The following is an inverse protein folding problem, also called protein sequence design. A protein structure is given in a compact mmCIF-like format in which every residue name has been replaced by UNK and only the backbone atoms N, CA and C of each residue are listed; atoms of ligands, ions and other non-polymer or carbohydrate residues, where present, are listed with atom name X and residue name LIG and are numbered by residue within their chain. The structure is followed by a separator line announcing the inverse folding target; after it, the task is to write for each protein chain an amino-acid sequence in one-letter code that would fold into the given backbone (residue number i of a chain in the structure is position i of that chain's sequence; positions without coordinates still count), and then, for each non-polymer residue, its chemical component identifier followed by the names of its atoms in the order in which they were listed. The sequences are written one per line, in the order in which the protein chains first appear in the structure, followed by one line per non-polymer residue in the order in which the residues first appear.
data_IF_126622168977
#
_entry.id   IF_126622168977
#
_cell.length_a   1.000
_cell.length_b   1.000
_cell.length_c   1.000
_cell.angle_alpha   90.00
_cell.angle_beta   90.00
_cell.angle_gamma   90.00
#
_symmetry.space_group_name_H-M   'P 1'
#
loop_
_entity.id
_entity.type
_entity.pdbx_description
1 polymer ?
#
# COMPACT_ATOMS: atom_id res chain seq x y z
N UNK A 1 33.72 11.22 -40.00
CA UNK A 1 32.26 11.19 -39.89
C UNK A 1 32.06 10.36 -38.27
N UNK A 2 33.07 10.33 -37.24
CA UNK A 2 32.62 9.74 -35.61
C UNK A 2 32.19 10.75 -34.66
N UNK A 3 32.18 11.98 -34.71
CA UNK A 3 31.75 13.04 -33.71
C UNK A 3 30.35 12.73 -33.76
N UNK A 4 29.26 12.36 -34.61
CA UNK A 4 27.77 12.92 -34.67
C UNK A 4 27.29 11.69 -33.50
N UNK A 5 27.73 10.49 -33.53
CA UNK A 5 27.03 9.04 -32.79
C UNK A 5 26.67 9.95 -31.41
N UNK A 6 27.51 9.85 -30.88
CA UNK A 6 27.43 10.38 -29.05
C UNK A 6 26.33 11.25 -28.61
N UNK A 7 25.72 12.14 -29.32
CA UNK A 7 24.92 13.00 -29.16
C UNK A 7 23.30 12.88 -29.07
N UNK A 8 23.41 11.85 -30.10
CA UNK A 8 22.31 11.33 -30.78
C UNK A 8 21.67 10.03 -29.75
N UNK A 9 23.13 9.79 -28.90
CA UNK A 9 22.51 8.18 -28.10
C UNK A 9 21.76 8.66 -26.61
N UNK A 10 22.51 10.64 -26.65
CA UNK A 10 22.10 11.00 -25.17
C UNK A 10 21.00 11.65 -25.33
N UNK A 11 20.92 12.33 -26.69
CA UNK A 11 19.10 12.62 -26.64
C UNK A 11 18.05 11.23 -26.83
N UNK A 12 18.44 10.05 -27.44
CA UNK A 12 17.37 9.30 -26.85
C UNK A 12 17.37 8.99 -25.44
N UNK A 13 18.05 8.97 -24.53
CA UNK A 13 18.19 8.85 -22.94
C UNK A 13 17.39 9.59 -22.84
N UNK A 14 16.99 10.60 -23.21
CA UNK A 14 16.17 11.37 -22.51
C UNK A 14 14.74 11.38 -22.50
N UNK A 15 14.46 10.38 -23.83
CA UNK A 15 12.85 10.18 -23.89
C UNK A 15 12.48 8.87 -23.39
N UNK A 16 13.25 8.55 -22.25
CA UNK A 16 13.05 7.05 -21.80
C UNK A 16 12.27 7.65 -20.27
N UNK A 17 10.85 7.86 -20.38
CA UNK A 17 9.82 7.73 -19.39
C UNK A 17 10.44 6.68 -18.20
N UNK A 18 9.91 7.20 -17.12
CA UNK A 18 10.29 6.41 -15.59
C UNK A 18 8.88 5.07 -15.26
N UNK A 19 8.91 4.04 -14.95
CA UNK A 19 7.89 2.80 -15.20
C UNK A 19 6.45 3.15 -14.07
N UNK A 20 5.79 2.77 -14.32
CA UNK A 20 4.14 2.59 -13.69
C UNK A 20 4.51 0.88 -12.83
N UNK A 21 5.62 1.44 -12.03
CA UNK A 21 5.06 0.06 -10.96
C UNK A 21 4.28 1.00 -10.27
N UNK A 22 3.07 -0.40 -10.42
CA UNK A 22 1.57 0.18 -9.76
C UNK A 22 2.43 -0.07 -8.16
N UNK A 23 2.76 0.76 -7.57
CA UNK A 23 2.94 0.97 -6.22
C UNK A 23 1.78 1.01 -5.85
N UNK A 24 1.14 0.10 -4.52
CA UNK A 24 -0.07 -0.35 -4.17
C UNK A 24 -0.67 1.38 -3.51
N UNK A 25 -1.79 1.17 -3.93
CA UNK A 25 -2.84 2.37 -3.78
C UNK A 25 -2.34 3.25 -2.45
N UNK A 26 -1.98 4.16 -2.52
CA UNK A 26 -2.61 5.04 -1.06
C UNK A 26 -4.36 4.76 -0.67
N UNK A 27 -4.24 4.21 0.88
CA UNK A 27 -5.32 4.37 1.27
C UNK A 27 -5.79 5.43 2.66
N UNK A 28 -6.16 6.43 1.92
CA UNK A 28 -6.44 7.30 3.72
C UNK A 28 -7.46 6.93 4.76
N UNK A 29 -7.41 7.20 5.75
CA UNK A 29 -8.32 6.72 6.69
C UNK A 29 -8.63 7.77 7.69
N UNK A 30 -9.76 8.45 7.93
CA UNK A 30 -10.50 9.51 8.54
C UNK A 30 -11.69 8.90 9.78
N UNK A 31 -10.85 8.57 10.88
CA UNK A 31 -12.45 8.26 11.88
C UNK A 31 -12.72 9.67 12.72
N UNK A 32 -13.70 9.82 12.78
CA UNK A 32 -14.62 10.91 13.44
C UNK A 32 -15.51 10.13 14.38
N UNK A 33 -15.63 11.10 16.08
CA UNK A 33 -16.35 10.98 17.06
C UNK A 33 -17.62 11.71 16.62
N UNK A 34 -18.69 11.21 17.45
CA UNK A 34 -20.09 11.81 18.15
C UNK A 34 -19.58 13.71 17.85
N UNK A 35 -19.69 14.50 17.19
CA UNK A 35 -19.79 15.94 16.97
C UNK A 35 -18.12 16.40 16.57
N UNK A 36 -17.32 15.56 16.16
CA UNK A 36 -16.03 16.05 15.69
C UNK A 36 -15.27 15.83 16.80
N UNK A 37 -15.90 15.60 17.97
CA UNK A 37 -15.15 15.19 19.41
C UNK A 37 -13.80 14.88 19.38
N UNK A 38 -13.55 13.84 18.47
CA UNK A 38 -11.70 13.28 17.97
C UNK A 38 -11.83 12.92 16.79
N UNK A 39 -10.80 13.35 16.16
CA UNK A 39 -10.37 13.75 14.50
C UNK A 39 -9.12 12.36 14.34
N UNK A 40 -9.02 11.44 14.21
CA UNK A 40 -7.57 10.11 14.00
C UNK A 40 -7.88 9.85 12.70
N UNK A 41 -6.30 10.31 12.03
CA UNK A 41 -5.71 9.89 10.42
C UNK A 41 -4.77 9.45 10.58
N UNK A 42 -4.71 8.27 9.56
CA UNK A 42 -3.88 7.92 9.30
C UNK A 42 -4.12 7.16 7.83
N UNK A 43 -2.61 6.71 6.82
CA UNK A 43 -2.74 5.95 5.97
C UNK A 43 -2.15 4.62 5.78
N UNK A 44 -2.85 3.96 4.89
CA UNK A 44 -1.49 2.38 4.48
C UNK A 44 -1.83 1.74 3.33
N UNK A 45 -1.02 1.22 2.70
CA UNK A 45 -1.44 0.92 1.47
C UNK A 45 -2.66 0.34 1.45
N UNK A 46 -3.50 0.36 0.53
CA UNK A 46 -4.83 -0.27 -0.03
C UNK A 46 -4.89 -1.77 0.22
N UNK A 47 -3.30 -2.72 0.02
CA UNK A 47 -3.07 -4.12 0.38
C UNK A 47 -2.15 -4.07 1.03
N UNK A 48 -1.88 -3.59 1.95
CA UNK A 48 -0.84 -3.84 2.96
C UNK A 48 -0.50 -5.44 2.90
N UNK A 49 1.04 -5.94 2.86
CA UNK A 49 1.66 -7.14 3.02
C UNK A 49 0.61 -7.68 4.62
N UNK A 50 0.21 -8.82 4.25
CA UNK A 50 -0.09 -9.75 5.03
C UNK A 50 -0.18 -10.06 6.09
N UNK A 51 -0.64 -10.53 6.93
CA UNK A 51 -0.13 -11.28 8.31
C UNK A 51 1.12 -12.45 8.64
N UNK A 52 1.48 -12.95 7.05
CA UNK A 52 2.82 -13.52 6.66
C UNK A 52 3.88 -13.53 7.42
N UNK A 53 4.17 -11.72 7.66
CA UNK A 53 5.47 -11.90 8.71
C UNK A 53 5.66 -11.34 10.42
N UNK A 54 3.86 -11.84 10.69
CA UNK A 54 3.84 -11.63 12.12
C UNK A 54 2.93 -12.99 13.06
N UNK A 55 2.48 -13.49 11.88
CA UNK A 55 1.70 -15.29 12.30
C UNK A 55 2.66 -16.21 11.13
N UNK A 56 3.77 -16.62 11.92
CA UNK A 56 4.27 -17.91 11.29
C UNK A 56 4.10 -18.89 11.43
N UNK A 57 4.21 -19.76 10.58
CA UNK A 57 3.00 -20.97 9.97
C UNK A 57 3.21 -22.24 11.04
N UNK A 58 3.18 -21.89 12.40
CA UNK A 58 3.42 -23.00 13.81
C UNK A 58 1.93 -23.20 14.22
N UNK A 59 0.87 -21.99 14.32
CA UNK A 59 -0.28 -22.17 14.65
C UNK A 59 -1.11 -22.37 13.36
N UNK A 60 -2.19 -22.68 14.21
CA UNK A 60 -3.34 -23.04 13.30
C UNK A 60 -4.41 -22.09 13.08
N UNK A 61 -4.44 -20.77 14.01
CA UNK A 61 -4.87 -19.57 13.73
C UNK A 61 -4.35 -19.07 12.92
N UNK A 62 -3.16 -19.30 12.17
CA UNK A 62 -2.82 -18.36 11.21
C UNK A 62 -3.01 -18.63 9.68
N UNK A 63 -4.20 -20.16 9.47
CA UNK A 63 -3.96 -20.84 8.06
C UNK A 63 -5.38 -19.89 7.83
N UNK A 64 -5.58 -19.48 6.69
CA UNK A 64 -7.31 -19.46 5.89
C UNK A 64 -7.96 -20.27 6.19
N UNK A 65 -9.34 -20.12 6.50
CA UNK A 65 -10.02 -19.18 7.07
C UNK A 65 -9.98 -19.34 8.72
N UNK A 66 -8.59 -19.44 9.58
CA UNK A 66 -9.30 -19.22 10.98
C UNK A 66 -8.67 -18.02 11.47
N UNK A 67 -8.13 -17.23 10.53
CA UNK A 67 -7.60 -15.95 10.70
C UNK A 67 -8.86 -15.01 10.74
N UNK A 68 -8.63 -14.46 12.85
CA UNK A 68 -9.28 -13.66 13.24
C UNK A 68 -8.97 -11.96 13.16
N UNK A 69 -7.95 -12.12 12.83
CA UNK A 69 -7.63 -10.40 12.21
C UNK A 69 -5.84 -10.41 11.27
N UNK A 70 -5.67 -9.16 11.03
CA UNK A 70 -4.32 -8.92 10.70
C UNK A 70 -3.67 -7.46 11.37
N UNK A 71 -2.58 -7.57 11.68
CA UNK A 71 -2.05 -6.19 12.21
C UNK A 71 -0.93 -5.33 10.77
N UNK A 72 -1.34 -3.92 10.80
CA UNK A 72 -0.58 -3.28 10.00
C UNK A 72 -0.15 -1.77 10.86
N UNK A 73 1.35 -1.55 10.88
CA UNK A 73 1.57 -0.61 11.77
C UNK A 73 1.64 0.71 10.94
N UNK A 74 1.28 1.85 11.35
CA UNK A 74 1.48 3.49 10.83
C UNK A 74 1.73 4.54 11.59
N UNK A 75 1.91 5.33 11.05
CA UNK A 75 1.54 6.86 11.99
C UNK A 75 0.62 7.06 11.58
N UNK A 76 0.05 6.88 13.07
CA UNK A 76 -1.15 7.44 13.19
C UNK A 76 -1.15 9.20 14.02
N UNK A 77 -2.46 10.24 13.50
CA UNK A 77 -1.94 11.64 14.04
C UNK A 77 -3.87 11.70 14.70
N UNK A 78 -3.54 11.65 16.15
CA UNK A 78 -4.87 12.28 16.93
C UNK A 78 -4.73 13.05 17.44
N UNK A 79 -6.02 13.93 16.96
CA UNK A 79 -5.96 15.33 17.11
C UNK A 79 -4.55 16.46 17.15
N UNK A 80 -4.03 16.00 16.12
CA UNK A 80 -2.91 16.74 15.73
C UNK A 80 -1.40 16.54 16.24
N UNK A 81 -1.68 15.30 16.96
CA UNK A 81 -0.07 14.95 17.47
C UNK A 81 0.13 13.13 16.82
N UNK A 82 1.27 12.83 16.30
CA UNK A 82 1.58 11.55 15.64
C UNK A 82 2.07 10.73 16.70
N UNK A 83 1.81 9.38 16.37
CA UNK A 83 2.32 8.50 16.97
C UNK A 83 2.54 7.12 16.40
N UNK A 84 3.42 6.66 16.49
CA UNK A 84 3.71 5.50 15.43
C UNK A 84 2.86 4.40 16.16
N UNK A 85 1.90 3.52 15.97
CA UNK A 85 0.87 2.40 16.19
C UNK A 85 0.49 1.39 15.52
N UNK A 86 0.16 0.29 16.13
CA UNK A 86 0.47 -0.82 15.50
C UNK A 86 -1.39 -1.07 15.74
N UNK A 87 -2.37 -1.12 14.24
CA UNK A 87 -3.39 -1.45 13.66
C UNK A 87 -4.07 -2.60 13.55
N UNK A 88 -4.84 -3.23 14.67
CA UNK A 88 -5.11 -5.04 14.51
C UNK A 88 -7.10 -4.73 13.83
N UNK A 89 -6.86 -5.14 12.38
CA UNK A 89 -8.13 -5.10 11.86
C UNK A 89 -8.88 -6.44 12.21
N UNK A 90 -9.91 -6.34 12.33
CA UNK A 90 -10.69 -7.30 12.51
C UNK A 90 -11.48 -8.32 11.32
N UNK A 91 -11.51 -9.75 11.24
CA UNK A 91 -12.43 -10.11 10.05
C UNK A 91 -14.04 -10.24 11.25
N UNK A 92 -15.10 -10.46 10.12
CA UNK A 92 -16.16 -10.52 10.44
C UNK A 92 -16.48 -11.83 11.43
N UNK A 93 -16.03 -12.46 11.42
CA UNK A 93 -15.86 -13.29 12.24
C UNK A 93 -15.59 -13.32 13.61
N UNK A 94 -14.72 -12.05 13.97
CA UNK A 94 -13.93 -11.93 15.30
C UNK A 94 -15.11 -10.46 15.58
N UNK A 95 -16.17 -10.40 14.45
CA UNK A 95 -17.25 -9.32 14.82
C UNK A 95 -17.04 -8.10 14.29
N UNK A 96 -15.82 -7.92 13.28
CA UNK A 96 -15.54 -6.90 12.16
C UNK A 96 -14.58 -5.49 13.05
N UNK A 97 -14.81 -4.20 12.29
CA UNK A 97 -13.77 -3.66 12.68
C UNK A 97 -12.56 -3.51 12.83
N UNK A 98 -11.61 -2.67 13.71
CA UNK A 98 -10.56 -2.70 14.44
C UNK A 98 -9.85 -1.89 15.72
N UNK A 99 -8.62 -2.13 15.71
CA UNK A 99 -8.30 -1.09 17.43
C UNK A 99 -6.79 -0.54 16.95
N UNK A 100 -7.04 0.29 17.56
CA UNK A 100 -5.75 1.35 17.61
C UNK A 100 -5.60 1.78 19.51
N UNK A 101 -4.13 2.05 19.78
CA UNK A 101 -4.41 2.60 21.22
C UNK A 101 -5.02 1.24 22.32
N UNK A 102 -5.39 0.52 22.21
CA UNK A 102 -5.99 -0.51 23.22
C UNK A 102 -7.37 -0.19 22.95
N UNK A 103 -8.30 0.71 22.69
CA UNK A 103 -9.45 0.87 22.18
C UNK A 103 -9.71 0.38 21.07
N UNK A 104 -10.99 -0.67 20.84
CA UNK A 104 -11.33 -1.15 19.98
C UNK A 104 -12.85 -0.88 19.23
N UNK A 105 -12.76 -0.31 18.01
CA UNK A 105 -13.92 0.09 16.74
C UNK A 105 -14.62 -0.93 16.59
N UNK A 106 -16.16 -1.19 17.11
CA UNK A 106 -16.38 -2.37 16.49
C UNK A 106 -17.07 -1.84 15.04
N UNK A 107 -17.93 -2.49 14.04
CA UNK A 107 -18.45 -2.63 13.15
C UNK A 107 -18.41 -3.56 11.88
N UNK A 108 -18.15 -3.20 10.76
CA UNK A 108 -18.67 -4.15 9.54
C UNK A 108 -16.91 -4.77 9.32
N UNK A 109 -16.72 -5.82 8.70
CA UNK A 109 -15.84 -5.96 7.85
C UNK A 109 -15.02 -4.98 7.22
N UNK A 110 -13.83 -4.12 7.07
CA UNK A 110 -13.03 -2.79 6.38
C UNK A 110 -11.83 -3.29 4.94
N UNK A 111 -12.16 -4.80 5.02
CA UNK A 111 -10.93 -5.22 4.10
C UNK A 111 -11.93 -6.59 3.22
N UNK A 112 -11.27 -7.48 2.45
CA UNK A 112 -11.44 -8.22 1.70
C UNK A 112 -10.15 -9.29 1.80
N UNK A 113 -10.19 -10.40 2.11
CA UNK A 113 -9.26 -11.44 1.92
C UNK A 113 -8.73 -12.22 0.88
N UNK A 114 -7.45 -11.32 0.13
CA UNK A 114 -7.08 -11.56 -1.47
C UNK A 114 -5.73 -12.54 -1.43
N UNK A 115 -6.75 -13.54 -0.33
CA UNK A 115 -5.20 -14.84 -0.49
C UNK A 115 -4.39 -14.71 0.89
N UNK A 116 -3.63 -14.46 0.60
CA UNK A 116 -2.48 -13.91 2.17
C UNK A 116 -2.24 -12.86 2.35
N UNK A 117 -2.73 -11.71 1.61
CA UNK A 117 -2.78 -9.81 1.78
C UNK A 117 -4.44 -9.81 1.52
N UNK A 118 -4.56 -9.22 2.74
CA UNK A 118 -6.46 -8.22 2.93
C UNK A 118 -5.82 -7.04 1.81
N UNK A 119 -7.28 -6.99 1.28
CA UNK A 119 -6.95 -5.47 0.49
C UNK A 119 -8.46 -5.10 1.23
N UNK A 120 -7.77 -3.10 1.45
CA UNK A 120 -9.81 -2.54 2.24
C UNK A 120 -10.29 -2.31 1.50
N UNK A 121 -11.66 -2.09 1.42
CA UNK A 121 -12.47 -1.46 0.74
C UNK A 121 -12.74 -0.17 1.28
N UNK A 122 -12.94 0.73 0.17
CA UNK A 122 -13.14 2.32 0.31
C UNK A 122 -14.59 2.45 0.38
N UNK A 123 -15.08 3.18 1.45
CA UNK A 123 -16.54 3.82 2.12
C UNK A 123 -16.43 4.70 3.48
N UNK A 124 -17.76 4.61 3.35
CA UNK A 124 -17.69 5.23 5.02
C UNK A 124 -18.44 4.00 6.13
N UNK A 125 -18.13 4.16 6.93
CA UNK A 125 -18.40 2.94 7.81
C UNK A 125 -18.45 3.77 9.17
N UNK A 126 -20.13 3.17 9.58
CA UNK A 126 -20.55 3.48 10.91
C UNK A 126 -19.75 2.32 12.00
N UNK A 127 -19.29 3.28 13.07
CA UNK A 127 -18.35 2.30 13.92
C UNK A 127 -19.08 2.68 15.57
N UNK A 128 -18.78 1.73 16.54
CA UNK A 128 -19.00 2.18 17.83
C UNK A 128 -17.96 1.41 18.83
N UNK A 129 -17.74 2.06 19.94
CA UNK A 129 -16.82 1.82 20.93
C UNK A 129 -17.31 1.85 22.28
N UNK A 130 -17.11 0.80 22.66
CA UNK A 130 -17.62 0.14 24.14
C UNK A 130 -15.89 1.05 25.17
N UNK A 131 -16.19 2.15 25.81
CA UNK A 131 -15.83 2.63 26.58
C UNK A 131 -16.38 1.84 28.43
N UNK A 132 -16.07 3.13 29.43
CA UNK A 132 -16.51 3.02 30.33
C UNK A 132 -17.65 3.16 31.10
N UNK A 133 -18.62 4.18 29.82
CA UNK A 133 -19.95 4.89 29.55
C UNK A 133 -20.87 4.50 28.76
N UNK A 134 -21.29 5.20 28.11
CA UNK A 134 -22.78 4.56 26.64
C UNK A 134 -21.96 4.54 26.02
N UNK A 135 -22.12 3.65 24.97
CA UNK A 135 -21.76 3.41 23.54
C UNK A 135 -21.45 4.41 22.91
N UNK A 136 -20.12 4.68 22.25
CA UNK A 136 -19.73 6.25 21.56
C UNK A 136 -19.88 6.14 19.92
N UNK A 137 -20.72 6.32 19.04
CA UNK A 137 -20.13 6.48 17.62
C UNK A 137 -19.34 7.06 16.70
N UNK A 138 -19.02 6.26 15.86
CA UNK A 138 -17.43 6.78 15.17
C UNK A 138 -18.40 7.05 13.58
N UNK A 139 -18.02 7.43 12.92
CA UNK A 139 -17.41 7.32 11.38
C UNK A 139 -16.46 7.38 10.95
N UNK A 140 -15.44 6.29 10.47
CA UNK A 140 -15.20 6.08 9.80
C UNK A 140 -15.29 6.16 8.21
N UNK A 141 -13.72 6.67 7.58
CA UNK A 141 -13.96 6.86 5.84
C UNK A 141 -12.76 6.74 5.23
N UNK A 142 -12.93 5.56 4.40
CA UNK A 142 -11.44 4.85 3.79
C UNK A 142 -11.26 5.39 2.40
N UNK A 143 -11.01 6.15 1.81
CA UNK A 143 -10.29 7.14 0.69
C UNK A 143 -8.83 6.81 -0.44
N UNK A 144 -9.22 5.77 -1.87
CA UNK A 144 -7.74 6.24 -2.36
C UNK A 144 -6.99 7.53 -2.09
N UNK A 145 -6.17 7.72 -2.22
CA UNK A 145 -5.51 8.48 -2.10
C UNK A 145 -4.97 8.98 -3.59
N UNK A 146 -5.38 9.81 -4.37
CA UNK A 146 -5.24 10.28 -6.05
C UNK A 146 -3.73 9.96 -5.90
N UNK A 147 -3.02 8.90 -5.83
CA UNK A 147 -1.52 9.17 -6.53
C UNK A 147 -1.46 9.69 -8.04
N UNK A 148 -0.75 10.86 -8.56
CA UNK A 148 -0.37 10.96 -9.77
C UNK A 148 -0.46 10.12 -10.04
N UNK A 149 -0.54 9.85 -11.84
CA UNK A 149 0.18 9.07 -12.51
C UNK A 149 1.44 8.65 -12.45
N UNK A 150 2.26 7.75 -11.68
CA UNK A 150 3.34 6.87 -12.55
C UNK A 150 3.61 6.89 -13.13
N UNK A 151 4.47 7.30 -14.63
CA UNK A 151 4.71 7.26 -15.76
C UNK A 151 5.44 5.81 -15.93
N UNK A 152 5.43 5.65 -17.20
CA UNK A 152 5.80 3.94 -18.08
C UNK A 152 7.59 3.92 -18.17
N UNK A 153 8.52 2.81 -17.88
CA UNK A 153 9.13 2.09 -19.43
C UNK A 153 7.76 1.62 -20.20
N UNK A 154 7.97 2.60 -21.54
CA UNK A 154 8.99 2.37 -22.67
C UNK A 154 10.23 1.34 -21.97
N UNK A 155 9.48 0.18 -21.94
CA UNK A 155 10.48 -1.07 -21.57
C UNK A 155 10.96 -1.24 -23.20
N UNK A 156 10.90 -0.47 -23.91
CA UNK A 156 11.26 -0.41 -25.75
C UNK A 156 12.43 0.34 -25.56
N UNK A 157 12.91 1.36 -24.55
CA UNK A 157 14.15 1.64 -24.67
C UNK A 157 15.14 0.84 -24.02
N UNK A 158 14.87 0.67 -23.07
CA UNK A 158 15.48 -0.78 -22.28
C UNK A 158 15.58 -2.16 -23.56
N UNK A 159 15.04 -2.13 -24.40
CA UNK A 159 15.07 -2.94 -25.44
C UNK A 159 15.91 -2.44 -26.31
N UNK A 160 15.49 -1.68 -26.99
CA UNK A 160 16.66 -0.69 -27.91
C UNK A 160 17.97 -0.49 -27.39
N UNK A 161 18.82 0.00 -26.20
CA UNK A 161 20.05 0.09 -25.23
C UNK A 161 19.98 -1.73 -25.46
N UNK A 162 19.48 -2.59 -25.09
CA UNK A 162 20.20 -3.51 -25.33
C UNK A 162 20.62 -3.85 -26.76
N UNK A 163 19.69 -3.95 -27.39
CA UNK A 163 20.24 -3.89 -29.26
C UNK A 163 21.25 -3.11 -29.23
N UNK A 164 21.61 -2.08 -29.26
CA UNK A 164 23.10 -1.14 -29.60
C UNK A 164 24.27 -1.60 -29.04
N UNK A 165 23.69 -2.48 -27.36
CA UNK A 165 24.98 -2.95 -26.97
C UNK A 165 25.24 -4.00 -27.62
N UNK A 166 24.41 -5.05 -28.22
CA UNK A 166 25.00 -6.12 -28.88
C UNK A 166 25.15 -6.26 -30.03
N UNK A 167 25.11 -5.03 -30.87
CA UNK A 167 25.28 -4.50 -32.14
C UNK A 167 26.95 -3.76 -31.77
N UNK A 168 27.82 -2.94 -30.77
CA UNK A 168 28.45 -2.35 -30.54
C UNK A 168 29.34 -3.88 -29.98
N UNK A 169 29.43 -5.05 -29.35
CA UNK A 169 29.90 -6.35 -28.38
C UNK A 169 30.09 -6.83 -30.24
N UNK A 170 29.40 -7.09 -31.22
CA UNK A 170 29.53 -7.84 -32.45
C UNK A 170 30.62 -7.34 -33.40
N UNK A 171 30.51 -5.89 -32.94
CA UNK A 171 31.65 -5.15 -33.94
C UNK A 171 32.82 -5.06 -33.82
N UNK A 172 33.15 -4.84 -32.04
CA UNK A 172 34.41 -5.33 -31.50
C UNK A 172 35.08 -6.89 -31.54
N UNK A 173 34.16 -7.60 -30.97
CA UNK A 173 34.51 -8.75 -31.58
C UNK A 173 35.23 -9.10 -32.64
N UNK A 174 34.55 -8.93 -34.04
CA UNK A 174 34.92 -8.64 -35.15
C UNK A 174 36.27 -8.16 -35.78
N UNK A 175 36.64 -7.11 -34.76
CA UNK A 175 37.81 -6.51 -34.62
C UNK A 175 39.27 -6.91 -34.20
N UNK A 176 39.32 -8.05 -33.10
CA UNK A 176 40.31 -8.95 -32.48
C UNK A 176 40.51 -10.11 -33.06
N UNK A 177 40.00 -10.33 -34.10
CA UNK A 177 39.90 -12.00 -35.30
C UNK A 177 40.59 -11.10 -36.46
#
# INVERSE_FOLDING_TARGET
MRKIVFPLVLLASAFVQPLTAHADAIDDFVLTGVGNSNLITFSLPASPPGNTATCPPVSPSCVPPYLLSFIASAPVTTNGVTTDEDLTFLTGRAGGGFYIDLQRYFGPTLYVLNGEDPTFVPGTYDLFSFGAGPPLTYSLTITPETTAPTPEPSTLALFGTGLVGLIEFARTRKRRV
#
